data_IF_146522655490
#
_entry.id   IF_146522655490
#
_cell.length_a   1.000
_cell.length_b   1.000
_cell.length_c   1.000
_cell.angle_alpha   90.00
_cell.angle_beta   90.00
_cell.angle_gamma   90.00
#
_symmetry.space_group_name_H-M   'P 1'
#
loop_
_entity.id
_entity.type
_entity.pdbx_description
1 polymer ?
#
# COMPACT_ATOMS: atom_id res chain seq x y z
N UNK A 1 -25.12 16.18 14.61
CA UNK A 1 -23.77 16.62 13.32
C UNK A 1 -23.23 15.03 13.98
N UNK A 2 -22.66 14.17 12.14
CA UNK A 2 -21.67 12.90 12.33
C UNK A 2 -20.35 13.61 12.30
N UNK A 3 -19.36 13.42 13.61
CA UNK A 3 -18.38 13.15 13.28
C UNK A 3 -17.37 12.22 12.70
N UNK A 4 -17.54 12.07 11.53
CA UNK A 4 -16.40 11.01 10.80
C UNK A 4 -15.44 11.33 11.25
N UNK A 5 -14.97 10.09 11.59
CA UNK A 5 -13.30 10.27 12.10
C UNK A 5 -12.59 10.08 10.22
N UNK A 6 -11.33 10.58 10.91
CA UNK A 6 -11.11 11.64 9.21
C UNK A 6 -10.64 9.45 8.91
N UNK A 7 -10.74 9.31 7.51
CA UNK A 7 -9.76 8.60 6.66
C UNK A 7 -8.06 8.28 6.87
N UNK A 8 -7.86 7.26 6.49
CA UNK A 8 -6.53 7.26 6.78
C UNK A 8 -6.09 7.03 5.09
N UNK A 9 -4.88 7.74 5.16
CA UNK A 9 -4.16 7.63 3.65
C UNK A 9 -3.35 6.99 3.66
N UNK A 10 -2.99 5.85 3.35
CA UNK A 10 -1.55 4.65 3.25
C UNK A 10 -1.20 5.12 1.46
N UNK A 11 0.38 5.72 1.38
CA UNK A 11 0.79 5.35 0.16
C UNK A 11 1.42 3.82 0.35
N UNK A 12 1.27 3.10 -0.32
CA UNK A 12 2.31 2.09 -0.64
C UNK A 12 3.09 2.23 -2.22
N UNK A 13 4.40 2.23 -1.54
CA UNK A 13 5.49 2.29 -2.73
C UNK A 13 6.34 1.27 -2.99
N UNK A 14 6.56 0.61 -4.11
CA UNK A 14 7.46 -0.18 -4.69
C UNK A 14 8.59 0.15 -5.24
N UNK A 15 9.91 -0.15 -4.59
CA UNK A 15 11.39 0.14 -4.85
C UNK A 15 11.52 -0.24 -5.96
N UNK A 16 12.15 0.61 -6.94
CA UNK A 16 12.88 0.34 -7.75
C UNK A 16 13.56 -0.96 -8.37
N UNK A 17 14.39 -1.46 -7.35
CA UNK A 17 15.24 -2.53 -7.17
C UNK A 17 14.47 -3.98 -6.89
N UNK A 18 12.92 -3.88 -6.53
CA UNK A 18 12.20 -5.21 -5.89
C UNK A 18 11.35 -4.93 -7.81
N UNK A 19 10.95 -3.51 -7.99
CA UNK A 19 10.12 -4.08 -9.56
C UNK A 19 10.77 -4.39 -10.99
N UNK A 20 12.38 -4.29 -10.42
CA UNK A 20 13.39 -4.83 -11.41
C UNK A 20 13.11 -5.98 -11.69
N UNK A 21 13.40 -6.52 -9.82
CA UNK A 21 14.08 -8.22 -9.65
C UNK A 21 12.79 -9.04 -9.78
N UNK A 22 11.78 -7.99 -9.23
CA UNK A 22 10.13 -9.36 -9.97
C UNK A 22 9.55 -8.24 -10.81
N UNK A 23 9.62 -7.97 -11.63
CA UNK A 23 8.38 -7.52 -12.24
C UNK A 23 6.89 -7.80 -12.41
N UNK A 24 6.64 -9.63 -11.65
CA UNK A 24 5.40 -9.32 -11.90
C UNK A 24 4.49 -9.18 -10.14
N UNK A 25 5.21 -8.44 -9.67
CA UNK A 25 4.90 -7.62 -8.10
C UNK A 25 3.94 -6.43 -8.37
N UNK A 26 4.55 -5.75 -9.38
CA UNK A 26 3.35 -4.89 -9.83
C UNK A 26 2.01 -5.20 -9.92
N UNK A 27 1.85 -6.14 -10.92
CA UNK A 27 0.69 -6.92 -10.62
C UNK A 27 -0.17 -7.48 -9.74
N UNK A 28 1.00 -8.29 -8.71
CA UNK A 28 0.21 -9.06 -7.46
C UNK A 28 -0.19 -8.08 -6.63
N UNK A 29 0.52 -6.85 -6.38
CA UNK A 29 0.00 -6.12 -5.66
C UNK A 29 -1.13 -5.23 -6.03
N UNK A 30 -1.66 -4.91 -7.19
CA UNK A 30 -2.72 -4.13 -7.57
C UNK A 30 -3.94 -5.60 -7.85
N UNK A 31 -3.57 -6.87 -7.72
CA UNK A 31 -4.60 -7.96 -7.50
C UNK A 31 -4.54 -7.79 -6.21
N UNK A 32 -4.03 -7.94 -5.30
CA UNK A 32 -4.12 -8.01 -3.83
C UNK A 32 -4.87 -6.28 -2.76
N UNK A 33 -4.39 -6.00 -3.63
CA UNK A 33 -5.42 -4.43 -3.05
C UNK A 33 -6.97 -4.83 -3.87
N UNK A 34 -7.35 -5.15 -5.17
CA UNK A 34 -8.53 -4.77 -5.19
C UNK A 34 -9.19 -6.54 -4.60
N UNK A 35 -8.59 -7.84 -4.36
CA UNK A 35 -9.14 -8.36 -3.54
C UNK A 35 -9.61 -8.22 -2.10
N UNK A 36 -8.76 -6.96 -1.62
CA UNK A 36 -8.52 -6.48 -0.38
C UNK A 36 -9.86 -5.53 0.00
N UNK A 37 -9.78 -4.57 -1.38
CA UNK A 37 -11.39 -3.87 -1.60
C UNK A 37 -12.46 -4.27 -1.29
N UNK A 38 -12.79 -5.95 -2.36
CA UNK A 38 -13.72 -6.57 -2.06
C UNK A 38 -13.87 -7.55 -0.96
N UNK A 39 -13.32 -7.56 0.28
CA UNK A 39 -13.80 -8.21 1.49
C UNK A 39 -13.86 -7.53 2.21
N UNK A 40 -13.09 -5.64 2.61
CA UNK A 40 -13.32 -5.04 3.32
C UNK A 40 -13.63 -3.58 2.97
N UNK A 41 -15.31 -3.44 3.38
CA UNK A 41 -16.11 -2.31 2.74
C UNK A 41 -15.63 -1.19 3.28
N UNK A 42 -15.29 -0.11 2.32
CA UNK A 42 -14.61 1.13 3.11
C UNK A 42 -12.51 1.39 2.75
N UNK A 43 -12.35 0.16 2.58
CA UNK A 43 -11.34 0.27 2.14
C UNK A 43 -11.24 0.42 0.52
N UNK A 44 -10.32 0.99 -0.13
CA UNK A 44 -10.40 1.87 -1.56
C UNK A 44 -8.97 2.30 -2.11
N UNK A 45 -8.53 1.75 -3.36
CA UNK A 45 -7.12 2.24 -3.98
C UNK A 45 -7.94 3.61 -4.56
N UNK A 46 -7.28 4.48 -4.19
CA UNK A 46 -7.79 5.97 -4.59
C UNK A 46 -7.29 6.06 -6.53
N UNK A 47 -5.53 6.11 -6.04
CA UNK A 47 -5.11 6.07 -6.87
C UNK A 47 -3.98 5.46 -7.15
N UNK A 48 -3.46 4.71 -8.41
CA UNK A 48 -2.16 4.49 -8.94
C UNK A 48 -1.53 5.24 -9.98
N UNK A 49 -0.28 5.40 -8.98
CA UNK A 49 0.79 5.94 -10.41
C UNK A 49 2.35 5.62 -10.51
N UNK A 50 2.63 5.41 -11.68
CA UNK A 50 4.60 4.82 -12.06
C UNK A 50 5.03 6.03 -12.24
N UNK A 51 6.26 6.56 -11.57
CA UNK A 51 6.69 7.54 -11.39
C UNK A 51 7.74 7.10 -12.38
N UNK A 52 7.80 7.86 -13.68
CA UNK A 52 8.74 7.60 -14.55
C UNK A 52 10.40 7.92 -14.26
N UNK A 53 10.88 9.45 -13.50
CA UNK A 53 11.70 9.68 -13.20
C UNK A 53 12.71 8.30 -12.57
N UNK A 54 11.90 7.73 -11.28
CA UNK A 54 12.56 7.53 -10.14
C UNK A 54 12.07 5.43 -10.72
N UNK A 55 11.19 5.12 -11.52
CA UNK A 55 11.29 3.72 -12.07
C UNK A 55 10.28 2.81 -11.12
N UNK A 56 9.60 4.12 -10.15
CA UNK A 56 8.74 3.12 -8.83
C UNK A 56 7.28 3.58 -9.14
N UNK A 57 6.68 2.30 -8.69
CA UNK A 57 5.36 2.24 -8.65
C UNK A 57 4.54 2.42 -7.35
N UNK A 58 3.62 3.22 -7.13
CA UNK A 58 2.83 3.62 -6.12
C UNK A 58 1.23 3.80 -6.24
N UNK A 59 0.44 3.15 -4.75
CA UNK A 59 -0.68 3.17 -4.90
C UNK A 59 -0.97 4.13 -3.78
N UNK A 60 -2.46 4.86 -3.90
CA UNK A 60 -2.95 5.88 -2.65
C UNK A 60 -3.66 4.94 -2.52
N UNK A 61 -4.36 4.45 -1.08
CA UNK A 61 -5.15 3.96 -0.52
C UNK A 61 -5.94 4.78 0.58
N UNK A 62 -7.29 4.58 0.79
CA UNK A 62 -8.04 4.97 1.96
C UNK A 62 -8.43 4.02 2.48
N UNK A 63 -7.69 3.91 4.05
CA UNK A 63 -8.18 2.60 4.83
C UNK A 63 -9.05 3.37 5.82
N UNK A 64 -10.34 2.77 6.09
CA UNK A 64 -11.22 2.90 7.40
C UNK A 64 -10.68 3.49 8.62
N UNK A 65 -10.97 3.96 8.92
CA UNK A 65 -10.07 4.88 10.61
C UNK A 65 -10.59 3.08 11.57
N UNK A 66 -11.03 2.01 11.21
CA UNK A 66 -11.69 1.47 11.86
C UNK A 66 -10.61 0.08 11.73
N UNK A 67 -9.95 0.15 10.44
CA UNK A 67 -8.85 -0.53 9.99
C UNK A 67 -7.69 -0.61 10.37
N UNK A 68 -6.97 -1.24 10.98
CA UNK A 68 -5.54 -1.19 11.38
C UNK A 68 -4.48 -1.43 10.01
N UNK A 69 -3.71 -0.55 9.73
CA UNK A 69 -3.18 -0.29 8.51
C UNK A 69 -1.74 -1.69 8.49
N UNK A 70 -1.34 -2.16 9.67
CA UNK A 70 0.01 -2.90 10.42
C UNK A 70 -1.25 -4.27 9.54
N UNK A 71 -2.70 -4.69 9.94
CA UNK A 71 -3.18 -5.59 9.21
C UNK A 71 -2.66 -5.99 7.65
N UNK A 72 -3.84 -4.60 7.05
CA UNK A 72 -3.08 -4.82 5.80
C UNK A 72 -1.67 -5.37 5.61
N UNK A 73 -0.62 -4.41 6.28
CA UNK A 73 0.66 -4.68 5.81
C UNK A 73 1.27 -6.35 5.61
N UNK A 74 0.65 -6.74 6.80
CA UNK A 74 0.95 -7.87 7.71
C UNK A 74 0.19 -9.07 5.89
N UNK A 75 -1.09 -8.45 6.06
CA UNK A 75 -1.65 -9.59 4.48
C UNK A 75 -0.55 -9.79 3.65
N UNK A 76 -0.06 -8.20 2.90
CA UNK A 76 0.00 -8.08 1.78
C UNK A 76 1.61 -9.20 1.85
N UNK A 77 2.71 -8.96 3.22
CA UNK A 77 3.16 -9.70 3.36
C UNK A 77 3.39 -11.20 3.22
N UNK A 78 2.17 -12.01 3.26
CA UNK A 78 2.00 -12.94 3.36
C UNK A 78 1.57 -13.34 1.58
N UNK A 79 0.82 -12.05 1.14
CA UNK A 79 0.46 -13.02 -0.03
C UNK A 79 1.44 -12.48 -1.27
N UNK A 80 2.56 -12.00 -0.92
CA UNK A 80 3.23 -11.20 -2.03
C UNK A 80 4.56 -11.48 -1.16
N UNK A 81 5.28 -12.96 -1.34
CA UNK A 81 6.87 -12.80 -0.58
C UNK A 81 7.73 -12.87 -2.23
N UNK A 82 8.66 -12.59 -1.73
CA UNK A 82 9.42 -12.09 -0.75
C UNK A 82 9.08 -10.83 -0.70
N UNK A 83 8.59 -10.13 0.52
CA UNK A 83 7.94 -8.71 0.34
C UNK A 83 8.18 -7.90 1.78
N UNK A 84 8.88 -7.10 1.81
CA UNK A 84 9.21 -6.39 3.23
C UNK A 84 8.45 -4.95 3.17
N UNK A 85 7.37 -4.40 4.25
CA UNK A 85 6.94 -3.15 3.80
C UNK A 85 7.52 -2.25 5.35
N UNK A 86 8.28 -1.19 4.70
CA UNK A 86 8.57 -0.31 6.00
C UNK A 86 8.30 0.90 5.76
N UNK A 87 7.63 1.55 7.13
CA UNK A 87 7.63 2.92 7.26
C UNK A 87 8.39 3.79 6.98
N UNK A 88 8.23 4.53 5.85
CA UNK A 88 8.88 5.47 5.54
C UNK A 88 8.90 7.25 6.04
N UNK A 89 7.87 7.51 6.18
CA UNK A 89 7.36 8.60 6.35
C UNK A 89 5.93 8.33 7.08
N UNK A 90 5.50 9.50 8.04
CA UNK A 90 3.99 9.63 8.52
C UNK A 90 3.88 11.69 8.42
N UNK A 91 3.59 11.83 7.44
CA UNK A 91 3.44 13.33 7.17
C UNK A 91 2.43 14.02 8.15
N UNK A 92 0.90 13.20 8.50
CA UNK A 92 0.08 13.71 8.80
C UNK A 92 -0.67 12.83 9.83
N UNK A 93 -1.19 13.19 10.99
CA UNK A 93 -1.94 11.62 11.83
C UNK A 93 -2.71 10.92 11.13
N UNK A 94 -3.14 11.15 9.95
CA UNK A 94 -4.15 10.23 9.32
C UNK A 94 -3.60 9.83 8.34
N UNK A 95 -2.25 9.97 7.86
CA UNK A 95 -1.46 10.08 6.82
C UNK A 95 -0.05 8.92 6.83
N UNK A 96 0.07 8.20 6.10
CA UNK A 96 1.56 7.19 6.21
C UNK A 96 2.02 6.63 5.27
N UNK A 97 3.33 6.92 5.09
CA UNK A 97 3.87 5.92 3.64
C UNK A 97 4.78 5.00 3.78
N UNK A 98 4.89 3.82 3.00
CA UNK A 98 5.55 2.89 3.09
C UNK A 98 6.18 2.34 2.15
N UNK A 99 7.45 1.99 1.97
CA UNK A 99 7.92 1.42 0.81
C UNK A 99 8.10 -0.36 1.04
N UNK A 100 7.78 -0.95 0.15
CA UNK A 100 7.55 -1.95 0.13
C UNK A 100 9.01 -2.65 -1.34
N UNK A 101 9.61 -3.66 -0.14
CA UNK A 101 10.81 -3.83 -1.07
C UNK A 101 11.37 -5.38 -1.30
N UNK A 102 12.15 -5.60 -1.58
CA UNK A 102 12.60 -7.15 -1.58
C UNK A 102 13.36 -7.34 -0.36
N UNK A 103 13.70 -8.79 0.37
CA UNK A 103 14.47 -8.90 1.77
C UNK A 103 15.78 -9.36 0.50
N UNK A 104 16.93 -8.72 1.51
CA UNK A 104 18.51 -8.98 0.74
C UNK A 104 18.89 -10.44 1.40
#
# INVERSE_FOLDING_TARGET
MDEQEPVQVVELRISYRYAIAHPWVVQAIGGFLSAYFMEYPGFRVQRYMEELASGTHLWICEVPPSMKVLRLLRRLKEDIPPCNAQQIATDLPARSRYLIDCPE
#
